data_IF_727840591484
#
_entry.id   IF_727840591484
#
_cell.length_a   1.000
_cell.length_b   1.000
_cell.length_c   1.000
_cell.angle_alpha   90.00
_cell.angle_beta   90.00
_cell.angle_gamma   90.00
#
_symmetry.space_group_name_H-M   'P 1'
#
loop_
_entity.id
_entity.type
_entity.pdbx_description
1 polymer ?
#
# COMPACT_ATOMS: atom_id res chain seq x y z
N UNK A 1 -14.90 -28.58 27.66
CA UNK A 1 -15.38 -29.00 26.64
C UNK A 1 -14.78 -27.29 26.11
N UNK A 2 -13.46 -27.25 25.32
CA UNK A 2 -13.16 -26.23 24.83
C UNK A 2 -14.00 -26.27 23.02
N UNK A 3 -14.13 -25.23 22.54
CA UNK A 3 -15.14 -25.62 21.08
C UNK A 3 -13.54 -25.97 20.14
N UNK A 4 -13.70 -26.56 19.33
CA UNK A 4 -13.14 -26.87 18.64
C UNK A 4 -13.30 -26.59 17.20
N UNK A 5 -11.91 -25.59 17.14
CA UNK A 5 -12.42 -24.20 15.65
C UNK A 5 -11.74 -25.02 14.46
N UNK A 6 -13.24 -25.40 13.97
CA UNK A 6 -13.05 -26.08 12.75
C UNK A 6 -12.51 -25.52 11.68
N UNK A 7 -11.12 -25.54 11.51
CA UNK A 7 -10.37 -25.44 10.23
C UNK A 7 -10.82 -25.47 8.88
N UNK A 8 -11.47 -24.76 8.50
CA UNK A 8 -12.00 -25.03 7.27
C UNK A 8 -10.46 -24.88 6.16
N UNK A 9 -10.32 -26.29 5.34
CA UNK A 9 -9.53 -26.47 4.99
C UNK A 9 -9.54 -26.23 3.31
N UNK A 10 -9.26 -24.71 3.28
CA UNK A 10 -9.57 -24.26 1.68
C UNK A 10 -9.42 -25.31 0.75
N UNK A 11 -10.48 -25.94 -0.09
CA UNK A 11 -10.23 -26.61 -1.23
C UNK A 11 -9.28 -26.04 -2.53
N UNK A 12 -8.15 -25.97 -2.32
CA UNK A 12 -7.61 -25.86 -3.45
C UNK A 12 -8.13 -25.30 -5.05
N UNK A 13 -7.53 -24.49 -5.47
CA UNK A 13 -8.24 -23.80 -7.02
C UNK A 13 -7.93 -24.55 -7.80
N UNK A 14 -8.81 -24.97 -8.52
CA UNK A 14 -8.45 -25.39 -9.80
C UNK A 14 -7.50 -25.12 -11.07
N UNK A 15 -6.49 -25.90 -12.01
CA UNK A 15 -5.33 -25.35 -12.51
C UNK A 15 -5.55 -24.54 -13.43
N UNK A 16 -7.18 -24.33 -14.21
CA UNK A 16 -7.54 -22.98 -14.83
C UNK A 16 -7.92 -22.25 -14.33
N UNK A 17 -8.20 -22.03 -12.89
CA UNK A 17 -8.46 -20.96 -12.14
C UNK A 17 -6.83 -20.45 -11.28
N UNK A 18 -5.69 -21.21 -11.51
CA UNK A 18 -4.58 -20.59 -10.75
C UNK A 18 -3.99 -20.00 -11.87
N UNK A 19 -4.07 -20.52 -13.09
CA UNK A 19 -3.18 -19.93 -14.39
C UNK A 19 -4.11 -18.88 -14.48
N UNK A 20 -5.29 -18.69 -14.52
CA UNK A 20 -6.01 -17.15 -15.03
C UNK A 20 -5.63 -16.42 -13.72
N UNK A 21 -5.41 -16.43 -12.09
CA UNK A 21 -4.95 -15.35 -11.53
C UNK A 21 -3.50 -14.97 -11.14
N UNK A 22 -2.90 -16.53 -12.06
CA UNK A 22 -1.25 -16.06 -12.28
C UNK A 22 -0.69 -16.17 -13.57
N UNK A 23 -1.04 -15.70 -15.14
CA UNK A 23 -0.92 -15.86 -16.10
C UNK A 23 0.48 -16.01 -16.42
N UNK A 24 1.44 -15.15 -15.72
CA UNK A 24 3.05 -14.67 -16.27
C UNK A 24 3.53 -15.73 -15.16
N UNK A 25 3.19 -16.63 -14.33
CA UNK A 25 4.31 -17.38 -13.28
C UNK A 25 4.72 -18.54 -13.89
N UNK A 26 4.50 -19.13 -14.72
CA UNK A 26 5.47 -20.45 -15.91
C UNK A 26 6.30 -19.54 -16.78
N UNK A 27 6.35 -18.07 -17.54
CA UNK A 27 6.67 -17.64 -18.14
C UNK A 27 8.04 -17.07 -17.37
N UNK A 28 7.73 -16.14 -16.23
CA UNK A 28 8.64 -15.63 -15.46
C UNK A 28 8.41 -16.00 -13.78
N UNK A 29 9.19 -16.72 -13.48
CA UNK A 29 8.71 -17.41 -12.52
C UNK A 29 9.74 -17.18 -11.13
N UNK A 30 10.23 -17.11 -10.31
CA UNK A 30 11.12 -16.73 -9.10
C UNK A 30 12.06 -17.44 -9.54
N UNK A 31 13.22 -16.93 -9.40
CA UNK A 31 14.88 -17.31 -9.58
C UNK A 31 15.44 -17.23 -8.62
N UNK A 32 16.83 -17.93 -8.31
CA UNK A 32 17.39 -18.41 -7.08
C UNK A 32 18.40 -16.89 -6.88
N UNK A 33 18.14 -15.64 -7.77
CA UNK A 33 19.12 -14.65 -7.72
C UNK A 33 18.57 -13.88 -6.45
N UNK A 34 19.28 -12.83 -6.07
CA UNK A 34 18.92 -12.24 -5.24
C UNK A 34 18.42 -10.88 -5.41
N UNK A 35 17.38 -10.23 -5.29
CA UNK A 35 16.57 -9.26 -5.74
C UNK A 35 15.61 -8.54 -4.40
N UNK A 36 15.71 -7.01 -5.22
CA UNK A 36 14.92 -6.33 -3.91
C UNK A 36 13.90 -6.85 -4.22
N UNK A 37 13.39 -6.47 -2.75
CA UNK A 37 11.71 -6.11 -2.27
C UNK A 37 11.41 -4.92 -2.06
N UNK A 38 9.82 -4.55 -2.09
CA UNK A 38 9.46 -3.07 -2.20
C UNK A 38 8.27 -3.31 -1.56
N UNK A 39 7.91 -2.71 -0.92
CA UNK A 39 6.60 -2.23 -0.14
C UNK A 39 5.87 -1.18 -1.18
N UNK A 40 4.41 -1.37 -2.27
CA UNK A 40 4.03 -0.22 -2.61
C UNK A 40 2.89 -0.39 -2.09
N UNK A 41 3.02 1.10 -1.46
CA UNK A 41 1.30 1.53 -1.05
C UNK A 41 0.56 2.58 -2.34
N UNK A 42 -0.73 2.34 -2.74
CA UNK A 42 -1.10 2.75 -3.21
C UNK A 42 -1.72 4.30 -3.21
N UNK A 43 -1.23 5.48 -4.33
CA UNK A 43 -1.66 7.04 -3.96
C UNK A 43 -0.62 7.73 -3.06
N UNK A 44 -0.41 8.79 -4.01
CA UNK A 44 -0.23 10.44 -3.26
C UNK A 44 -1.58 11.29 -3.45
N UNK A 45 -2.62 10.73 -4.29
CA UNK A 45 -3.40 11.31 -4.70
C UNK A 45 -5.07 11.04 -4.13
N UNK A 46 -5.38 9.47 -2.99
CA UNK A 46 -6.09 9.00 -2.89
C UNK A 46 -6.82 10.08 -1.74
N UNK A 47 -7.92 10.58 -1.97
CA UNK A 47 -8.83 11.49 -1.33
C UNK A 47 -9.03 10.78 0.43
N UNK A 48 -8.78 9.71 0.75
CA UNK A 48 -9.38 8.98 1.66
C UNK A 48 -8.10 7.66 2.03
N UNK A 49 -7.53 8.18 2.89
CA UNK A 49 -5.99 7.87 3.21
C UNK A 49 -6.37 6.56 4.30
N UNK A 50 -7.42 6.28 4.91
CA UNK A 50 -7.48 5.23 5.13
C UNK A 50 -7.95 3.58 4.89
N UNK A 51 -7.79 3.71 3.55
CA UNK A 51 -8.11 2.78 2.41
C UNK A 51 -6.71 2.25 1.30
N UNK A 52 -5.75 2.98 1.38
CA UNK A 52 -4.57 2.50 0.39
C UNK A 52 -4.23 0.91 0.69
N UNK A 53 -4.15 0.43 -0.13
CA UNK A 53 -4.19 -0.75 -0.50
C UNK A 53 -2.24 -0.95 -1.14
N UNK A 54 -1.60 -2.05 -0.01
CA UNK A 54 -0.94 -2.31 0.13
C UNK A 54 -0.45 -3.61 -0.27
N UNK A 55 1.19 -3.94 -0.90
CA UNK A 55 1.43 -5.19 -1.64
C UNK A 55 3.17 -4.93 -1.31
N UNK A 56 3.84 -6.16 -1.36
CA UNK A 56 4.64 -6.74 -1.60
C UNK A 56 5.07 -6.97 -2.77
N UNK A 57 6.21 -7.00 -3.48
CA UNK A 57 6.41 -7.38 -4.51
C UNK A 57 8.04 -7.16 -5.21
N UNK A 58 8.89 -7.85 -5.97
CA UNK A 58 9.61 -7.79 -6.39
C UNK A 58 10.27 -8.16 -8.08
N UNK A 59 10.85 -7.91 -8.92
CA UNK A 59 11.32 -8.27 -10.26
C UNK A 59 11.55 -9.71 -10.61
N UNK A 60 10.76 -9.85 -11.39
CA UNK A 60 11.32 -11.64 -11.49
C UNK A 60 11.62 -11.67 -13.32
N UNK A 61 11.57 -10.64 -14.01
CA UNK A 61 12.06 -10.26 -15.39
C UNK A 61 11.08 -9.54 -16.21
N UNK A 62 11.99 -9.34 -17.57
CA UNK A 62 11.56 -8.27 -18.38
C UNK A 62 11.20 -8.98 -19.80
N UNK A 63 10.24 -8.36 -20.66
CA UNK A 63 10.31 -8.72 -21.93
C UNK A 63 11.06 -7.84 -23.03
N UNK A 64 11.26 -8.40 -24.18
CA UNK A 64 12.17 -7.84 -25.17
C UNK A 64 11.70 -6.53 -25.27
N UNK A 65 10.37 -5.92 -24.98
CA UNK A 65 9.54 -4.82 -25.42
C UNK A 65 10.03 -3.30 -23.59
N UNK A 66 10.49 -4.24 -22.67
CA UNK A 66 10.94 -3.62 -21.56
C UNK A 66 9.86 -3.59 -20.52
N UNK A 67 8.86 -4.31 -21.02
CA UNK A 67 8.12 -4.65 -19.59
C UNK A 67 8.53 -5.41 -18.45
N UNK A 68 8.27 -5.00 -17.04
CA UNK A 68 8.62 -5.68 -16.42
C UNK A 68 7.08 -7.07 -15.48
N UNK A 69 7.91 -7.68 -14.83
CA UNK A 69 7.11 -8.86 -14.43
C UNK A 69 7.42 -8.72 -13.53
N UNK A 70 6.29 -8.38 -12.51
CA UNK A 70 6.86 -8.36 -11.03
C UNK A 70 6.00 -9.47 -10.20
N UNK A 71 6.54 -10.22 -9.08
CA UNK A 71 5.75 -11.11 -8.11
C UNK A 71 5.29 -10.19 -7.23
N UNK A 72 3.88 -9.90 -7.12
CA UNK A 72 3.31 -9.93 -5.84
C UNK A 72 2.97 -10.70 -4.44
N UNK A 73 2.54 -10.37 -3.36
CA UNK A 73 2.40 -10.66 -2.19
C UNK A 73 1.44 -9.67 -1.72
N UNK A 74 -0.16 -10.12 -1.90
CA UNK A 74 -0.92 -9.25 -0.75
C UNK A 74 -2.10 -9.84 -0.33
N UNK A 75 -2.91 -8.83 0.62
CA UNK A 75 -4.41 -9.67 0.55
C UNK A 75 -5.00 -8.45 0.37
N UNK A 76 -5.92 -8.98 -0.69
CA UNK A 76 -7.04 -8.33 -1.60
C UNK A 76 -8.48 -8.35 -0.72
N UNK A 77 -9.20 -7.26 -1.45
CA UNK A 77 -10.82 -7.42 -1.23
C UNK A 77 -11.12 -6.65 -0.42
N UNK A 78 -12.62 -6.52 0.61
CA UNK A 78 -13.07 -5.78 1.43
C UNK A 78 -13.12 -6.69 2.24
N UNK A 79 -14.31 -6.18 3.45
CA UNK A 79 -15.14 -6.98 4.38
C UNK A 79 -16.17 -8.08 3.88
N UNK A 80 -15.88 -8.85 4.25
CA UNK A 80 -16.73 -10.40 3.53
C UNK A 80 -16.20 -11.28 2.76
N UNK A 81 -14.76 -11.01 2.31
CA UNK A 81 -14.25 -10.91 0.76
C UNK A 81 -12.66 -10.87 0.95
N UNK A 82 -12.10 -11.04 2.09
CA UNK A 82 -10.29 -11.17 2.03
C UNK A 82 -9.78 -12.47 1.52
N UNK A 83 -8.88 -12.27 0.27
CA UNK A 83 -8.92 -13.07 0.07
C UNK A 83 -7.26 -13.06 0.05
N UNK A 84 -6.33 -13.92 0.26
CA UNK A 84 -4.62 -13.67 0.28
C UNK A 84 -4.55 -14.62 -1.18
N UNK A 85 -4.17 -14.22 -1.99
CA UNK A 85 -3.54 -14.73 -2.95
C UNK A 85 -1.95 -14.81 -2.72
N UNK A 86 -1.65 -16.18 -3.20
CA UNK A 86 0.26 -16.46 -3.27
C UNK A 86 0.33 -16.13 -4.53
N UNK A 87 1.70 -16.27 -4.77
CA UNK A 87 2.80 -15.72 -5.92
C UNK A 87 1.86 -15.21 -6.96
N UNK A 88 1.41 -14.25 -7.39
CA UNK A 88 0.77 -13.76 -8.72
C UNK A 88 1.82 -12.79 -9.16
N UNK A 89 2.42 -13.30 -10.70
CA UNK A 89 3.26 -12.75 -11.31
C UNK A 89 2.14 -11.62 -12.57
N UNK A 90 2.63 -10.05 -12.36
CA UNK A 90 1.78 -9.24 -13.42
C UNK A 90 2.86 -8.28 -14.06
N UNK A 91 2.26 -8.40 -15.21
CA UNK A 91 3.31 -7.34 -15.79
C UNK A 91 2.71 -5.74 -15.02
N UNK A 92 4.34 -5.18 -14.59
CA UNK A 92 3.98 -4.02 -13.98
C UNK A 92 3.56 -2.67 -15.40
N UNK A 93 2.65 -1.57 -15.12
CA UNK A 93 2.26 -0.75 -16.01
C UNK A 93 2.84 0.17 -16.01
N UNK A 94 3.51 1.28 -16.40
CA UNK A 94 4.10 2.53 -16.08
C UNK A 94 3.10 3.16 -15.22
N UNK A 95 1.71 3.44 -15.36
CA UNK A 95 0.87 3.94 -14.43
C UNK A 95 0.50 3.82 -13.34
N UNK A 96 0.84 2.58 -13.04
CA UNK A 96 1.14 1.97 -11.80
C UNK A 96 2.36 2.05 -10.80
N UNK A 97 3.74 2.35 -11.77
CA UNK A 97 4.67 2.77 -10.77
C UNK A 97 4.51 3.88 -10.68
N UNK A 98 3.78 4.88 -11.86
CA UNK A 98 3.71 6.85 -11.58
C UNK A 98 3.13 6.82 -10.23
N UNK A 99 1.47 5.97 -10.11
CA UNK A 99 0.96 6.67 -9.13
C UNK A 99 0.86 5.75 -7.80
N UNK A 100 2.05 5.16 -7.47
CA UNK A 100 2.03 4.72 -6.14
C UNK A 100 3.64 4.46 -5.42
N UNK A 101 3.31 4.75 -4.30
CA UNK A 101 4.92 5.08 -3.33
C UNK A 101 5.38 3.55 -3.07
N UNK A 102 6.95 3.38 -3.50
CA UNK A 102 7.64 2.44 -3.47
C UNK A 102 9.00 2.47 -2.56
N UNK A 103 8.96 1.54 -1.54
CA UNK A 103 9.76 1.39 -0.47
C UNK A 103 10.79 0.49 -0.31
N UNK A 104 11.87 0.48 -0.84
CA UNK A 104 12.90 -0.75 -0.96
C UNK A 104 12.62 -1.45 0.33
N UNK A 105 12.69 -2.58 0.17
CA UNK A 105 12.48 -3.22 2.05
C UNK A 105 14.36 -3.73 2.00
N UNK A 106 15.18 -4.40 0.80
CA UNK A 106 16.02 -4.61 0.73
C UNK A 106 16.64 -5.66 -0.17
N UNK A 107 17.66 -6.66 0.11
CA UNK A 107 18.33 -7.22 -1.28
C UNK A 107 17.94 -8.63 -0.62
N UNK A 108 17.24 -9.59 -1.19
CA UNK A 108 16.69 -10.51 -0.62
C UNK A 108 17.08 -12.03 -1.53
N UNK A 109 17.95 -12.99 -0.77
CA UNK A 109 17.87 -14.41 -1.80
C UNK A 109 16.62 -15.49 -2.15
N UNK A 110 16.87 -16.16 -2.68
CA UNK A 110 15.57 -17.44 -3.07
C UNK A 110 15.13 -17.43 -1.54
N UNK A 111 15.80 -18.48 -0.43
CA UNK A 111 15.42 -18.85 0.98
C UNK A 111 14.36 -17.99 1.38
N UNK A 112 15.47 -16.62 1.60
CA UNK A 112 14.23 -15.32 2.11
C UNK A 112 13.16 -15.30 1.84
N UNK A 113 13.20 -15.07 0.20
CA UNK A 113 11.40 -14.80 -0.60
C UNK A 113 10.44 -15.75 0.61
N UNK A 114 11.06 -17.20 0.16
CA UNK A 114 10.41 -18.41 0.24
C UNK A 114 9.77 -18.00 1.69
N UNK A 115 10.35 -17.53 2.62
CA UNK A 115 10.91 -17.56 4.06
C UNK A 115 9.49 -16.17 4.56
N UNK A 116 9.50 -15.64 3.58
CA UNK A 116 8.43 -14.10 3.67
C UNK A 116 7.11 -14.49 2.73
N UNK A 117 7.00 -15.59 2.23
CA UNK A 117 5.83 -16.11 1.42
C UNK A 117 5.30 -17.09 2.60
N UNK A 118 6.36 -17.70 3.60
CA UNK A 118 5.61 -18.89 4.54
C UNK A 118 5.22 -17.62 5.46
N UNK A 119 5.89 -16.66 6.20
CA UNK A 119 5.29 -15.35 6.87
C UNK A 119 3.96 -14.83 6.50
N UNK A 120 3.65 -14.84 5.25
CA UNK A 120 2.51 -14.15 4.30
C UNK A 120 1.50 -15.45 4.71
N UNK A 121 1.69 -16.52 3.91
CA UNK A 121 0.61 -17.83 4.47
C UNK A 121 0.29 -17.69 6.22
N UNK A 122 1.04 -17.65 6.88
CA UNK A 122 1.22 -17.78 8.49
C UNK A 122 0.28 -16.34 9.27
N UNK A 123 0.41 -15.23 8.25
CA UNK A 123 -0.57 -13.89 8.93
C UNK A 123 -1.81 -14.52 8.96
N UNK A 124 -2.09 -14.31 9.87
CA UNK A 124 -3.83 -14.50 10.62
C UNK A 124 -4.31 -13.31 9.94
N UNK A 125 -5.75 -13.08 9.16
CA UNK A 125 -6.58 -12.44 8.96
C UNK A 125 -8.07 -12.52 9.27
N UNK A 126 -9.23 -12.08 9.44
CA UNK A 126 -10.44 -12.31 9.63
C UNK A 126 -11.39 -11.93 7.98
N UNK A 127 -11.55 -12.57 7.40
CA UNK A 127 -12.08 -12.41 6.06
C UNK A 127 -13.37 -11.37 6.28
N UNK A 128 -14.14 -11.30 7.88
CA UNK A 128 -15.01 -10.35 8.14
C UNK A 128 -14.89 -9.59 8.78
N UNK A 129 -13.37 -8.84 9.18
CA UNK A 129 -13.26 -7.81 9.46
C UNK A 129 -13.32 -6.45 8.97
N UNK A 130 -13.95 -5.38 9.21
CA UNK A 130 -14.12 -3.94 9.11
C UNK A 130 -12.86 -3.05 9.61
N UNK A 131 -12.52 -3.54 10.67
CA UNK A 131 -11.01 -2.57 11.16
C UNK A 131 -9.42 -3.20 10.79
N UNK A 132 -9.49 -4.43 10.79
CA UNK A 132 -8.05 -4.95 10.16
C UNK A 132 -8.36 -4.96 9.08
N UNK A 133 -7.67 -4.73 8.54
CA UNK A 133 -8.07 -4.94 6.73
C UNK A 133 -6.45 -5.45 6.15
N UNK A 134 -5.98 -4.75 5.09
CA UNK A 134 -4.86 -5.29 4.27
C UNK A 134 -3.70 -4.37 5.10
N UNK A 135 -4.12 -2.79 5.16
CA UNK A 135 -2.61 -2.60 5.76
C UNK A 135 -2.87 -3.20 7.25
N UNK A 136 -3.83 -3.49 8.10
CA UNK A 136 -3.21 -4.43 9.52
C UNK A 136 -2.38 -5.35 8.81
N UNK A 137 -2.89 -6.66 8.21
CA UNK A 137 -2.24 -7.62 7.58
C UNK A 137 -0.89 -7.76 6.97
N UNK A 138 -0.35 -6.52 6.47
CA UNK A 138 0.73 -6.33 5.81
C UNK A 138 1.66 -5.06 7.45
N UNK A 139 1.07 -4.84 7.92
CA UNK A 139 2.21 -4.67 9.22
C UNK A 139 2.51 -5.89 10.28
N UNK A 140 1.13 -6.34 10.32
CA UNK A 140 1.92 -7.73 10.97
C UNK A 140 2.74 -8.84 10.19
N UNK A 141 2.42 -8.48 9.05
CA UNK A 141 4.07 -9.76 7.51
C UNK A 141 5.32 -8.79 8.48
N UNK A 142 5.25 -7.62 8.18
CA UNK A 142 6.43 -6.55 8.48
C UNK A 142 7.36 -7.25 9.52
N UNK A 143 6.41 -6.94 11.07
CA UNK A 143 6.71 -7.05 12.07
C UNK A 143 6.89 -8.49 11.97
N UNK A 144 6.35 -9.89 11.57
CA UNK A 144 6.75 -11.39 11.86
C UNK A 144 8.25 -11.20 11.06
N UNK A 145 8.19 -10.60 9.80
CA UNK A 145 9.66 -10.33 9.17
C UNK A 145 10.89 -9.79 10.08
N UNK A 146 10.35 -8.56 10.76
CA UNK A 146 11.20 -8.14 11.98
C UNK A 146 11.93 -9.50 12.90
N UNK A 147 10.66 -9.66 13.27
CA UNK A 147 10.78 -11.04 14.22
C UNK A 147 11.86 -12.25 13.72
N UNK A 148 11.36 -12.19 12.89
CA UNK A 148 12.75 -13.60 11.88
C UNK A 148 13.87 -12.84 11.37
N UNK A 149 14.04 -11.46 11.58
CA UNK A 149 15.43 -11.24 11.59
C UNK A 149 15.95 -11.28 9.80
N UNK A 150 14.49 -10.80 9.01
CA UNK A 150 14.58 -10.97 7.60
C UNK A 150 14.50 -9.65 7.55
N UNK A 151 14.14 -8.48 8.18
CA UNK A 151 13.77 -6.99 8.36
C UNK A 151 14.39 -6.03 9.36
N UNK A 152 15.61 -5.59 9.04
CA UNK A 152 15.93 -4.60 9.87
C UNK A 152 14.99 -3.84 10.89
N UNK A 153 14.61 -3.84 11.97
CA UNK A 153 13.07 -2.87 12.87
C UNK A 153 13.36 -1.31 12.67
N UNK A 154 14.71 -0.88 12.11
CA UNK A 154 15.10 0.35 12.04
C UNK A 154 14.26 0.89 10.61
N UNK A 155 14.05 -0.29 9.78
CA UNK A 155 13.42 -0.12 8.47
C UNK A 155 12.46 -0.25 8.16
N UNK A 156 11.48 -1.14 9.16
CA UNK A 156 10.46 -1.68 9.70
C UNK A 156 9.79 0.18 10.00
N UNK A 157 10.24 0.76 11.19
CA UNK A 157 10.13 1.92 11.81
C UNK A 157 9.39 3.34 10.78
N UNK A 158 11.08 3.16 9.62
CA UNK A 158 10.97 4.44 8.64
C UNK A 158 9.67 3.52 7.62
N UNK A 159 9.51 2.63 7.03
CA UNK A 159 8.31 2.30 6.52
C UNK A 159 6.84 2.80 7.46
N UNK A 160 6.58 2.13 8.36
CA UNK A 160 5.40 2.46 9.15
C UNK A 160 5.10 4.11 9.80
N UNK A 161 6.26 4.98 9.35
CA UNK A 161 6.16 6.35 9.43
C UNK A 161 5.70 6.75 8.08
N UNK A 162 6.67 6.18 7.17
CA UNK A 162 5.52 6.93 5.91
C UNK A 162 4.86 6.39 5.03
N UNK A 163 4.62 5.37 5.43
CA UNK A 163 2.95 4.55 4.98
C UNK A 163 2.46 4.36 6.67
N UNK A 164 1.67 4.39 7.08
CA UNK A 164 0.44 5.23 7.63
C UNK A 164 -0.26 3.51 8.54
N UNK A 165 0.53 2.24 8.28
CA UNK A 165 0.05 0.94 8.54
C UNK A 165 -0.69 0.93 9.59
N UNK A 166 -1.89 0.23 10.01
CA UNK A 166 -2.87 0.51 10.62
C UNK A 166 -2.31 -1.04 11.72
N UNK A 167 -2.35 -0.33 13.06
CA UNK A 167 -2.06 -1.44 13.61
C UNK A 167 -3.76 -2.51 14.07
N UNK A 168 -3.25 -3.64 14.73
CA UNK A 168 -4.25 -4.77 15.30
C UNK A 168 -4.89 -4.25 15.84
N UNK A 169 -6.51 -4.20 15.84
CA UNK A 169 -7.38 -4.19 16.92
C UNK A 169 -7.54 -5.28 17.70
N UNK A 170 -7.93 -6.05 18.47
CA UNK A 170 -8.21 -7.08 19.19
C UNK A 170 -9.55 -7.38 18.70
N UNK A 171 -10.03 -8.48 18.49
CA UNK A 171 -11.48 -9.18 18.10
C UNK A 171 -12.25 -8.76 19.30
N UNK A 172 -12.21 -8.94 20.14
CA UNK A 172 -13.12 -8.74 21.35
C UNK A 172 -13.03 -6.94 21.87
N UNK A 173 -12.40 -5.85 21.28
CA UNK A 173 -12.71 -4.21 21.02
C UNK A 173 -13.70 -4.12 20.18
N UNK A 174 -13.50 -4.97 19.02
CA UNK A 174 -14.33 -4.58 17.97
C UNK A 174 -16.13 -4.41 18.21
N UNK A 175 -15.99 -5.68 19.10
CA UNK A 175 -17.64 -5.71 19.70
C UNK A 175 -17.90 -4.85 20.65
N UNK A 176 -16.92 -3.99 21.38
CA UNK A 176 -17.30 -2.48 21.72
C UNK A 176 -17.36 -1.60 21.07
N UNK A 177 -16.43 -1.21 20.15
CA UNK A 177 -16.77 0.26 19.17
C UNK A 177 -18.04 0.08 18.89
N UNK A 178 -18.25 -1.28 17.80
CA UNK A 178 -19.91 -1.39 17.20
C UNK A 178 -20.63 -0.98 17.66
N UNK A 179 -20.91 -1.35 19.32
CA UNK A 179 -22.27 -1.19 20.36
C UNK A 179 -22.38 0.12 20.55
N UNK A 180 -21.33 1.05 20.57
CA UNK A 180 -21.12 2.43 21.19
C UNK A 180 -21.77 3.34 19.68
N UNK A 181 -22.12 2.80 18.63
CA UNK A 181 -22.42 3.84 17.57
C UNK A 181 -23.62 3.89 17.15
N UNK A 182 -24.10 2.43 17.97
CA UNK A 182 -25.96 1.62 17.86
C UNK A 182 -26.70 2.58 18.79
N UNK A 183 -26.44 2.80 19.83
CA UNK A 183 -27.28 3.53 21.14
C UNK A 183 -27.08 5.27 20.70
N UNK A 184 -26.95 5.91 19.73
CA UNK A 184 -26.60 7.23 19.19
C UNK A 184 -28.17 7.78 18.38
N UNK A 185 -28.63 6.60 17.96
CA UNK A 185 -29.42 6.53 16.84
C UNK A 185 -30.76 6.32 17.14
N UNK A 186 -31.39 5.46 18.67
CA UNK A 186 -32.62 4.73 18.81
C UNK A 186 -33.49 5.63 20.11
N UNK A 187 -33.42 6.78 19.83
CA UNK A 187 -33.90 7.82 20.75
C UNK A 187 -34.72 8.87 20.33
N UNK A 188 -35.29 8.93 18.95
CA UNK A 188 -36.94 9.62 18.76
C UNK A 188 -37.36 9.54 19.86
N UNK A 189 -37.35 10.28 20.65
CA UNK A 189 -38.47 10.86 21.44
C UNK A 189 -39.99 10.96 20.97
N UNK A 190 -40.96 10.02 21.39
CA UNK A 190 -42.23 10.18 20.44
C UNK A 190 -42.69 11.70 20.97
N UNK A 191 -42.59 12.05 19.29
CA UNK A 191 -43.58 13.87 19.19
C UNK A 191 -45.07 13.05 19.12
N UNK A 192 -45.56 13.08 20.40
CA UNK A 192 -46.73 12.71 20.19
C UNK A 192 -47.70 13.64 18.99
N UNK A 193 -48.70 13.81 18.56
CA UNK A 193 -49.40 14.49 17.30
C UNK A 193 -49.72 15.47 17.81
N UNK A 194 -49.72 16.11 18.83
CA UNK A 194 -50.16 17.55 19.03
C UNK A 194 -49.37 18.45 18.81
N UNK A 195 -48.15 18.57 18.30
CA UNK A 195 -46.80 19.47 18.39
C UNK A 195 -46.96 20.28 16.44
N UNK A 196 -47.73 19.09 15.78
CA UNK A 196 -47.64 19.62 14.23
C UNK A 196 -48.92 20.41 13.97
N UNK A 197 -49.51 21.20 15.03
CA UNK A 197 -50.29 22.44 14.19
C UNK A 197 -49.45 24.02 14.82
N UNK A 198 -48.27 24.28 15.20
CA UNK A 198 -48.02 25.05 15.50
C UNK A 198 -47.00 26.00 15.17
N UNK A 199 -46.48 25.56 14.16
CA UNK A 199 -45.13 25.53 12.93
C UNK A 199 -45.18 25.98 12.11
N UNK A 200 -46.19 26.77 11.64
CA UNK A 200 -46.60 27.20 10.10
C UNK A 200 -46.46 28.71 10.30
N UNK A 201 -45.10 29.35 10.49
CA UNK A 201 -44.61 30.87 10.84
C UNK A 201 -43.55 30.95 11.76
N UNK A 202 -42.55 30.56 11.21
CA UNK A 202 -41.47 31.82 11.08
C UNK A 202 -40.06 30.44 10.25
N UNK A 203 -39.78 31.49 8.67
CA UNK A 203 -38.38 32.03 9.13
C UNK A 203 -37.01 31.33 8.56
N UNK A 204 -36.16 31.43 7.79
CA UNK A 204 -35.40 30.85 6.71
C UNK A 204 -34.35 30.56 8.04
N UNK A 205 -33.39 29.64 8.10
CA UNK A 205 -32.12 29.65 8.41
C UNK A 205 -31.93 28.12 7.95
N UNK A 206 -30.89 28.66 7.15
CA UNK A 206 -29.77 27.34 6.50
C UNK A 206 -29.18 26.97 8.43
N UNK A 207 -28.40 25.51 7.85
CA UNK A 207 -27.22 25.64 9.28
C UNK A 207 -27.39 25.07 10.32
N UNK A 208 -28.14 23.36 10.29
CA UNK A 208 -28.50 22.99 11.88
C UNK A 208 -28.16 21.28 11.46
N UNK A 209 -26.90 20.95 10.76
CA UNK A 209 -26.68 19.35 11.12
C UNK A 209 -25.32 19.19 10.48
N UNK A 210 -24.10 20.07 11.53
CA UNK A 210 -23.01 19.69 11.59
C UNK A 210 -21.83 20.25 12.69
N UNK A 211 -22.11 19.73 13.59
CA UNK A 211 -20.78 19.25 14.71
C UNK A 211 -21.58 19.00 15.99
N UNK A 212 -20.24 17.96 16.31
CA UNK A 212 -20.01 17.70 17.62
C UNK A 212 -19.20 16.22 17.28
N UNK A 213 -17.96 15.62 17.45
CA UNK A 213 -16.72 15.24 17.99
C UNK A 213 -15.86 15.86 18.67
N UNK A 214 -15.41 16.64 19.21
CA UNK A 214 -14.05 17.26 20.00
C UNK A 214 -13.52 16.31 20.95
N UNK A 215 -12.47 15.52 21.00
CA UNK A 215 -11.58 15.29 21.89
C UNK A 215 -10.19 15.40 21.23
N UNK A 216 -9.56 15.94 22.89
CA UNK A 216 -8.33 16.76 22.98
C UNK A 216 -7.51 15.78 22.28
N UNK A 217 -6.66 16.93 21.87
CA UNK A 217 -5.11 16.86 21.97
C UNK A 217 -4.30 17.97 21.19
N UNK A 218 -3.13 18.60 22.34
CA UNK A 218 -2.56 19.59 21.99
C UNK A 218 -1.54 19.72 21.14
N UNK A 219 -2.09 20.24 19.97
CA UNK A 219 -1.26 21.19 19.23
C UNK A 219 -1.19 22.46 19.17
N UNK A 220 -0.44 22.91 19.20
CA UNK A 220 0.12 24.64 19.16
C UNK A 220 -0.36 25.18 17.65
N UNK A 221 -1.05 25.66 17.41
CA UNK A 221 -1.50 26.32 15.79
C UNK A 221 -0.71 27.22 15.65
N UNK A 222 0.37 27.32 14.62
CA UNK A 222 0.75 28.36 13.86
C UNK A 222 0.03 29.01 13.02
N UNK A 223 0.26 30.21 12.85
CA UNK A 223 -0.79 31.00 11.87
C UNK A 223 -0.46 31.00 10.38
N UNK A 224 -1.23 30.00 9.13
CA UNK A 224 -0.81 29.47 8.02
C UNK A 224 -0.03 30.62 7.25
N UNK A 225 -0.20 32.46 7.74
CA UNK A 225 0.29 33.35 7.26
C UNK A 225 1.99 33.59 7.24
N UNK A 226 2.31 32.49 8.04
CA UNK A 226 3.79 32.42 8.03
C UNK A 226 4.57 32.08 6.80
N UNK A 227 3.88 30.75 6.49
CA UNK A 227 4.62 29.58 5.62
C UNK A 227 4.74 30.31 4.19
N UNK A 228 3.95 31.32 3.41
CA UNK A 228 4.13 32.03 2.43
C UNK A 228 5.34 32.67 2.05
N UNK A 229 6.14 33.53 2.85
CA UNK A 229 7.39 34.15 2.87
C UNK A 229 8.36 33.75 3.07
N UNK A 230 8.34 32.12 3.35
CA UNK A 230 9.92 31.93 3.32
C UNK A 230 10.37 31.19 2.19
N UNK A 231 9.18 30.36 1.38
CA UNK A 231 9.02 30.15 0.02
C UNK A 231 9.35 30.92 -1.05
N UNK A 232 8.97 32.43 -0.80
CA UNK A 232 9.67 33.31 -1.85
C UNK A 232 11.11 34.10 -1.59
N UNK A 233 11.90 33.57 -0.14
CA UNK A 233 12.70 33.53 -0.57
C UNK A 233 14.29 33.04 -0.64
N UNK A 234 13.78 31.94 -1.18
CA UNK A 234 15.15 30.82 -1.89
C UNK A 234 14.94 30.73 -3.39
N UNK A 235 14.16 31.41 -4.12
CA UNK A 235 14.50 31.12 -5.53
C UNK A 235 14.77 32.59 -6.21
N UNK A 236 15.32 33.57 -5.84
CA UNK A 236 16.00 34.71 -6.07
C UNK A 236 18.08 34.25 -6.34
N UNK A 237 18.34 33.97 -5.64
CA UNK A 237 19.96 33.40 -5.49
C UNK A 237 20.55 32.32 -6.17
N UNK A 238 19.71 31.64 -7.10
CA UNK A 238 20.08 31.00 -8.70
C UNK A 238 20.24 31.04 -9.82
N UNK A 239 20.64 32.29 -10.13
CA UNK A 239 20.48 33.03 -11.11
C UNK A 239 22.01 34.06 -11.50
N UNK A 240 22.41 33.67 -10.95
CA UNK A 240 24.19 34.46 -11.47
C UNK A 240 25.13 33.63 -11.01
N UNK A 241 25.53 32.23 -11.76
CA UNK A 241 26.74 31.53 -11.91
C UNK A 241 26.86 30.53 -13.15
N UNK A 242 26.61 30.81 -14.40
CA UNK A 242 27.22 29.86 -15.49
C UNK A 242 27.76 30.98 -16.55
N UNK A 243 29.05 31.60 -16.01
CA UNK A 243 29.77 31.89 -16.77
C UNK A 243 30.44 31.06 -17.67
N UNK A 244 30.66 31.41 -19.08
CA UNK A 244 30.88 30.33 -20.27
C UNK A 244 32.18 29.87 -19.88
N UNK A 245 32.30 28.23 -20.42
CA UNK A 245 33.98 27.77 -20.71
C UNK A 245 33.80 26.57 -21.69
N UNK A 246 34.15 27.14 -23.18
CA UNK A 246 34.37 26.99 -24.25
C UNK A 246 35.65 25.55 -24.08
N UNK A 247 35.01 24.09 -24.55
CA UNK A 247 36.02 23.52 -24.59
C UNK A 247 35.99 22.96 -25.88
N UNK A 248 36.55 22.93 -27.02
CA UNK A 248 37.11 22.45 -28.14
C UNK A 248 37.34 20.92 -27.99
N UNK A 249 36.56 20.13 -27.90
CA UNK A 249 37.39 18.51 -28.16
C UNK A 249 36.84 17.55 -29.24
N UNK A 250 38.19 17.50 -29.95
CA UNK A 250 37.93 16.80 -31.09
C UNK A 250 37.65 15.32 -30.82
N UNK A 251 36.80 14.66 -31.43
CA UNK A 251 36.42 12.89 -31.15
C UNK A 251 36.71 12.51 -32.72
N UNK A 252 37.67 12.22 -32.98
CA UNK A 252 38.31 11.52 -33.91
C UNK A 252 37.13 9.89 -33.98
N UNK A 253 36.87 9.35 -34.91
CA UNK A 253 36.58 8.15 -35.72
C UNK A 253 37.31 6.93 -35.79
N UNK A 254 37.24 5.73 -34.96
CA UNK A 254 37.63 4.73 -34.93
C UNK A 254 36.97 4.04 -36.15
N UNK A 255 37.20 3.24 -37.03
CA UNK A 255 36.80 2.24 -37.87
C UNK A 255 36.79 0.84 -37.28
N UNK A 256 35.92 0.04 -37.06
CA UNK A 256 35.77 -1.40 -36.87
C UNK A 256 36.02 -2.03 -38.21
N UNK A 257 37.08 -2.39 -38.43
CA UNK A 257 37.29 -3.42 -39.73
C UNK A 257 36.56 -4.93 -39.08
N UNK A 258 35.85 -5.22 -39.51
CA UNK A 258 35.04 -6.91 -39.46
C UNK A 258 35.71 -7.91 -40.89
N UNK A 259 36.15 -8.54 -40.15
CA UNK A 259 37.31 -9.72 -40.95
C UNK A 259 36.10 -11.01 -41.30
N UNK A 260 35.01 -11.27 -42.21
CA UNK A 260 34.82 -12.56 -42.26
C UNK A 260 35.57 -12.96 -42.86
N UNK A 261 36.16 -14.16 -42.49
CA UNK A 261 36.97 -15.43 -42.95
C UNK A 261 36.02 -16.43 -43.22
N UNK A 262 35.74 -17.09 -44.10
CA UNK A 262 35.30 -18.02 -44.72
C UNK A 262 36.02 -19.18 -45.13
N UNK A 263 35.24 -20.35 -43.92
CA UNK A 263 35.77 -21.43 -43.84
C UNK A 263 35.40 -22.68 -44.35
N UNK A 264 35.42 -23.16 -45.95
CA UNK A 264 35.02 -24.56 -46.43
C UNK A 264 35.83 -25.59 -46.09
N UNK A 265 35.67 -26.55 -45.62
CA UNK A 265 36.13 -28.03 -45.65
C UNK A 265 35.15 -29.07 -45.57
#
# INVERSE_FOLDING_TARGET
MEPVESQTQAKEPSDARRRALNPFGTKYPDDEKTKEIFLQADGLEIYDPDDRHVLLHWLNGNDDTGTHYIQIIHLTGGPGNYQFHREQVKAESRASLERNASYNLGSYGRAQRDQIVALAKAAKFNPRSRVNNCQTWMRDLLQAMVDDNLLPSKKFDQVDKEVPLKRRVPLHLHAMLTVINRRSCDNPGKMTGDDLRRSRSRVRSEDCCRKQFVCCENKTVVPRRERERESRRSLTDIRERSGAGDMNGSFTRSKLNVNLRRVRG
#
